data_IF_301245313735
#
_entry.id   IF_301245313735
#
_cell.length_a   1.000
_cell.length_b   1.000
_cell.length_c   1.000
_cell.angle_alpha   90.00
_cell.angle_beta   90.00
_cell.angle_gamma   90.00
#
_symmetry.space_group_name_H-M   'P 1'
#
loop_
_entity.id
_entity.type
_entity.pdbx_description
1 polymer ?
#
# COMPACT_ATOMS: atom_id res chain seq x y z
N UNK A 1 -19.86 4.89 -2.11
CA UNK A 1 -18.67 3.81 -2.52
C UNK A 1 -18.76 3.82 -3.93
N UNK A 2 -18.18 3.41 -4.95
CA UNK A 2 -17.78 3.22 -5.84
C UNK A 2 -17.04 2.05 -6.16
N UNK A 3 -17.16 1.02 -6.85
CA UNK A 3 -16.47 -0.58 -7.26
C UNK A 3 -15.59 0.04 -8.40
N UNK A 4 -14.11 -0.07 -8.79
CA UNK A 4 -13.44 -0.18 -9.83
C UNK A 4 -13.27 -1.35 -10.45
N UNK A 5 -13.24 -1.70 -11.29
CA UNK A 5 -12.61 -3.17 -12.01
C UNK A 5 -11.01 -3.10 -11.83
N UNK A 6 -10.35 -4.26 -11.41
CA UNK A 6 -9.17 -4.51 -11.53
C UNK A 6 -8.83 -5.44 -12.23
N UNK A 7 -8.14 -5.40 -13.71
CA UNK A 7 -8.19 -6.75 -14.27
C UNK A 7 -7.41 -8.25 -13.68
N UNK A 8 -7.56 -8.83 -13.66
CA UNK A 8 -6.89 -10.06 -13.14
C UNK A 8 -5.60 -10.43 -13.48
N UNK A 9 -4.48 -10.75 -12.61
CA UNK A 9 -3.33 -10.94 -13.13
C UNK A 9 -2.39 -9.61 -13.36
N UNK A 10 -2.77 -8.31 -12.85
CA UNK A 10 -2.19 -7.12 -13.06
C UNK A 10 -2.08 -6.55 -11.62
N UNK A 11 -1.06 -7.24 -10.83
CA UNK A 11 -0.76 -6.07 -9.79
C UNK A 11 -0.39 -5.05 -9.77
N UNK A 12 0.41 -4.91 -10.98
CA UNK A 12 1.24 -3.34 -11.51
C UNK A 12 0.28 -2.09 -11.44
N UNK A 13 -1.51 -2.26 -11.76
CA UNK A 13 -2.48 -1.76 -11.51
C UNK A 13 -2.98 -1.47 -10.17
N UNK A 14 -2.71 -2.69 -9.53
CA UNK A 14 -3.65 -2.29 -7.82
C UNK A 14 -2.20 -1.42 -6.96
N UNK A 15 -2.86 -0.47 -6.34
CA UNK A 15 -2.36 0.42 -5.73
C UNK A 15 -2.04 -0.28 -4.11
N UNK A 16 -2.52 -1.04 -3.91
CA UNK A 16 -2.28 -1.84 -2.53
C UNK A 16 -1.00 -2.81 -2.67
N UNK A 17 -0.69 -2.97 -3.95
CA UNK A 17 0.36 -4.26 -4.07
C UNK A 17 2.09 -3.14 -4.32
N UNK A 18 1.64 -2.05 -4.31
CA UNK A 18 2.57 -1.16 -4.35
C UNK A 18 3.21 -0.71 -3.14
N UNK A 19 2.15 -0.45 -1.99
CA UNK A 19 1.72 0.00 -1.14
C UNK A 19 2.88 -1.33 0.01
N UNK A 20 2.41 -2.74 -0.10
CA UNK A 20 2.85 -3.85 0.00
C UNK A 20 4.46 -4.09 -0.53
N UNK A 21 4.73 -3.63 -1.76
CA UNK A 21 6.47 -3.95 -1.92
C UNK A 21 6.84 -3.04 -1.29
N UNK A 22 6.43 -1.74 -0.91
CA UNK A 22 7.13 -0.56 -0.20
C UNK A 22 7.70 -1.34 1.84
N UNK A 23 6.10 -1.87 1.72
CA UNK A 23 6.57 -2.16 3.35
C UNK A 23 7.65 -3.35 3.56
N UNK A 24 7.31 -4.65 2.40
CA UNK A 24 8.18 -5.12 2.13
C UNK A 24 9.83 -5.12 2.16
N UNK A 25 10.06 -4.35 1.68
CA UNK A 25 11.30 -3.86 1.35
C UNK A 25 11.66 -2.86 2.59
N UNK A 26 10.80 -2.56 3.41
CA UNK A 26 11.59 -0.86 4.14
C UNK A 26 11.41 -2.32 5.97
N UNK A 27 10.62 -2.97 6.01
CA UNK A 27 10.56 -3.67 7.36
C UNK A 27 10.42 -4.82 7.01
N UNK A 28 10.70 -5.72 6.26
CA UNK A 28 10.60 -7.12 5.87
C UNK A 28 11.53 -7.28 5.53
N UNK A 29 12.87 -6.90 5.02
CA UNK A 29 13.74 -7.32 4.29
C UNK A 29 14.84 -8.47 5.42
N UNK A 30 15.09 -9.52 4.54
CA UNK A 30 15.89 -10.31 4.82
C UNK A 30 15.64 -10.76 6.84
N UNK A 31 14.31 -10.55 7.15
CA UNK A 31 13.90 -10.91 8.45
C UNK A 31 13.15 -12.72 8.41
N UNK A 32 13.73 -13.00 9.38
CA UNK A 32 12.66 -14.64 9.54
C UNK A 32 12.05 -14.26 11.57
N UNK A 33 10.74 -14.60 11.00
CA UNK A 33 9.86 -14.33 12.25
C UNK A 33 9.09 -15.81 13.04
N UNK A 34 9.65 -15.46 14.46
CA UNK A 34 9.18 -16.70 15.16
C UNK A 34 7.91 -17.30 15.72
N UNK A 35 6.82 -16.26 15.12
CA UNK A 35 5.52 -16.39 15.24
C UNK A 35 4.96 -15.48 14.59
N UNK A 36 3.30 -15.62 14.10
CA UNK A 36 2.42 -14.23 13.31
C UNK A 36 2.58 -12.87 14.73
N UNK A 37 2.64 -13.03 15.27
CA UNK A 37 2.52 -11.82 16.55
C UNK A 37 3.99 -11.12 16.68
N UNK A 38 5.26 -11.41 15.75
CA UNK A 38 6.51 -10.63 15.87
C UNK A 38 5.87 -10.56 13.94
N UNK A 39 5.09 -10.96 13.10
CA UNK A 39 4.82 -10.30 11.96
C UNK A 39 4.41 -8.96 11.91
N UNK A 40 3.41 -9.47 12.99
CA UNK A 40 1.75 -8.23 13.04
C UNK A 40 2.33 -7.24 14.19
N UNK A 41 3.44 -7.25 15.04
CA UNK A 41 4.50 -6.34 15.27
C UNK A 41 5.11 -5.67 14.40
N UNK A 42 5.54 -5.95 13.61
CA UNK A 42 6.14 -5.18 12.33
C UNK A 42 5.63 -4.57 11.62
N UNK A 43 4.44 -5.04 11.10
CA UNK A 43 3.39 -4.03 10.07
C UNK A 43 3.01 -3.18 11.01
N UNK A 44 2.42 -2.96 12.54
CA UNK A 44 2.14 -2.14 13.37
C UNK A 44 3.12 -0.89 13.43
N UNK A 45 4.42 -1.04 13.29
CA UNK A 45 5.48 -0.32 12.75
C UNK A 45 6.04 0.50 11.63
N UNK A 46 5.57 -0.50 10.50
CA UNK A 46 5.66 0.06 9.31
C UNK A 46 4.96 0.72 8.42
N UNK A 47 3.37 0.41 9.04
CA UNK A 47 2.28 1.15 8.45
C UNK A 47 2.29 2.73 8.59
N UNK A 48 2.51 2.57 10.60
CA UNK A 48 2.42 4.23 10.56
C UNK A 48 3.65 5.12 10.43
N UNK A 49 4.56 4.26 9.21
CA UNK A 49 5.92 5.17 9.04
C UNK A 49 5.44 5.78 7.69
N UNK A 50 4.23 4.45 6.72
CA UNK A 50 4.27 5.06 5.54
C UNK A 50 3.16 6.13 5.67
N UNK A 51 1.94 5.61 6.56
CA UNK A 51 1.13 6.78 6.77
C UNK A 51 1.53 8.42 6.90
N UNK A 52 2.40 8.32 7.78
CA UNK A 52 3.09 9.69 7.80
C UNK A 52 4.16 10.27 6.83
N UNK A 53 4.17 9.84 5.46
CA UNK A 53 4.69 10.11 4.41
C UNK A 53 3.56 10.13 3.47
N UNK A 54 2.90 11.32 3.20
CA UNK A 54 1.66 11.24 1.77
C UNK A 54 2.19 11.65 0.28
N UNK A 55 3.35 12.17 0.49
CA UNK A 55 3.97 12.16 -0.78
C UNK A 55 4.76 10.92 -1.39
N UNK A 56 5.11 10.31 -0.49
CA UNK A 56 5.77 8.81 -0.66
C UNK A 56 4.34 8.14 -0.68
N UNK A 57 3.55 7.89 -0.50
CA UNK A 57 2.46 7.10 -1.09
C UNK A 57 1.68 7.41 -1.93
N UNK A 58 1.57 9.25 -2.46
CA UNK A 58 1.00 9.44 -3.39
C UNK A 58 1.85 9.02 -4.90
N UNK A 59 3.12 9.45 -4.92
CA UNK A 59 4.38 8.79 -5.49
C UNK A 59 3.88 7.46 -6.09
N UNK A 60 3.99 6.07 -5.38
CA UNK A 60 3.79 4.77 -5.35
C UNK A 60 2.27 4.74 -6.36
N UNK A 61 1.22 5.42 -5.68
CA UNK A 61 -0.34 4.96 -5.74
C UNK A 61 -1.13 5.83 -6.93
N UNK A 62 -0.33 7.32 -6.88
CA UNK A 62 -0.93 8.45 -7.67
C UNK A 62 -1.22 8.07 -9.01
N UNK A 63 -2.41 6.65 -9.38
CA UNK A 63 -2.56 6.10 -10.97
C UNK A 63 -3.52 7.77 -11.49
N UNK A 64 -2.86 7.54 -12.95
CA UNK A 64 -4.16 8.59 -13.05
C UNK A 64 -5.23 8.45 -13.16
N UNK A 65 -5.47 7.20 -13.24
CA UNK A 65 -6.95 7.04 -13.11
C UNK A 65 -7.40 6.95 -11.55
N UNK A 66 -6.81 7.35 -10.82
CA UNK A 66 -7.10 7.42 -9.49
C UNK A 66 -7.50 9.06 -8.96
N UNK A 67 -6.35 9.68 -9.55
CA UNK A 67 -6.40 11.00 -9.36
C UNK A 67 -7.28 11.88 -10.11
N UNK A 68 -7.70 11.27 -11.00
CA UNK A 68 -8.07 11.98 -12.19
C UNK A 68 -10.22 11.67 -11.90
N UNK A 69 -10.60 11.02 -10.68
CA UNK A 69 -11.37 10.81 -9.93
C UNK A 69 -12.02 11.79 -9.24
N UNK A 70 -13.01 12.30 -10.05
CA UNK A 70 -14.03 13.79 -9.37
C UNK A 70 -14.63 12.84 -7.86
N UNK A 71 -13.94 13.09 -6.49
CA UNK A 71 -14.56 12.83 -5.74
C UNK A 71 -15.46 13.78 -5.34
N UNK A 72 -17.08 13.93 -5.82
CA UNK A 72 -17.64 14.78 -5.06
C UNK A 72 -18.03 14.00 -4.00
N UNK A 73 -18.22 14.91 -3.00
CA UNK A 73 -18.47 14.42 -1.47
C UNK A 73 -20.34 14.86 -1.65
N UNK A 74 -20.69 14.12 -1.26
CA UNK A 74 -22.49 14.73 -0.94
C UNK A 74 -22.90 14.71 0.37
#
# INVERSE_FOLDING_TARGET
MRLLFLPPYSPELNPTEHLWNALREDCFANIVFADLNAVEATLEQGLPELESNPNRVQSMTGFNWITSICLIAN
#
